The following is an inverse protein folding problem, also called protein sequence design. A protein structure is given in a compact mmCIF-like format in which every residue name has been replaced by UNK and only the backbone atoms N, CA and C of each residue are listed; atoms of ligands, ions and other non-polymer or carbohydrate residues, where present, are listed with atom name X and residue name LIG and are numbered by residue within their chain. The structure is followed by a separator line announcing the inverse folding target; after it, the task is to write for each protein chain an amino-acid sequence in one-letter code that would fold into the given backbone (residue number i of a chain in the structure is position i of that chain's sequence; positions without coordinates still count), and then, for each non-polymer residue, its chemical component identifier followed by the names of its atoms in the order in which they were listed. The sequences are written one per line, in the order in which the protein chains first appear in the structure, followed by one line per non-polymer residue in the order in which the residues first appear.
data_IF_301718994720
#
_entry.id   IF_301718994720
#
_cell.length_a   1.000
_cell.length_b   1.000
_cell.length_c   1.000
_cell.angle_alpha   90.00
_cell.angle_beta   90.00
_cell.angle_gamma   90.00
#
_symmetry.space_group_name_H-M   'P 1'
#
loop_
_entity.id
_entity.type
_entity.pdbx_description
1 polymer ?
#
# COMPACT_ATOMS: atom_id res chain seq x y z
N UNK A 1 27.07 -5.67 -8.00
CA UNK A 1 26.88 -4.33 -8.48
C UNK A 1 25.82 -4.02 -8.49
N UNK A 2 25.28 -2.57 -8.68
CA UNK A 2 24.05 -2.56 -8.64
C UNK A 2 24.17 -1.47 -9.86
N UNK A 3 23.39 -2.17 -10.80
CA UNK A 3 23.61 -1.24 -11.88
C UNK A 3 22.25 -0.03 -11.75
N UNK A 4 22.88 1.15 -12.27
CA UNK A 4 22.31 2.99 -11.69
C UNK A 4 21.41 2.33 -12.72
N UNK A 5 20.42 2.07 -12.33
CA UNK A 5 18.78 2.57 -13.54
C UNK A 5 19.20 4.05 -13.54
N UNK A 6 18.76 4.58 -14.91
CA UNK A 6 18.09 6.13 -15.23
C UNK A 6 16.62 5.97 -14.15
N UNK A 7 16.58 7.68 -13.65
CA UNK A 7 15.49 7.84 -12.91
C UNK A 7 14.23 7.32 -13.44
N UNK A 8 13.88 7.91 -14.65
CA UNK A 8 12.92 7.37 -15.67
C UNK A 8 12.64 5.88 -15.61
N UNK A 9 13.86 5.03 -15.82
CA UNK A 9 13.21 3.69 -15.51
C UNK A 9 13.15 2.95 -14.62
N UNK A 10 13.13 3.45 -12.95
CA UNK A 10 12.65 3.31 -12.06
C UNK A 10 11.37 3.67 -11.67
N UNK A 11 10.78 4.91 -11.96
CA UNK A 11 9.23 4.96 -12.43
C UNK A 11 8.87 4.18 -13.04
N UNK A 12 9.03 3.60 -14.54
CA UNK A 12 8.30 2.48 -14.91
C UNK A 12 8.30 1.39 -14.58
N UNK A 13 9.28 0.84 -13.84
CA UNK A 13 9.75 -0.41 -13.00
C UNK A 13 8.41 -0.30 -11.85
N UNK A 14 8.53 0.97 -11.19
CA UNK A 14 7.73 0.76 -10.15
C UNK A 14 5.60 1.05 -10.08
N UNK A 15 5.60 1.60 -11.58
CA UNK A 15 4.53 1.30 -11.96
C UNK A 15 4.42 0.16 -12.87
N UNK A 16 4.34 -0.44 -13.27
CA UNK A 16 4.68 -1.74 -13.25
C UNK A 16 4.44 -2.80 -11.91
N UNK A 17 4.88 -2.54 -11.11
CA UNK A 17 4.82 -3.31 -10.04
C UNK A 17 3.51 -2.73 -8.96
N UNK A 18 3.78 -1.71 -8.98
CA UNK A 18 1.42 -1.29 -8.55
C UNK A 18 0.85 -1.53 -9.30
N UNK A 19 0.52 -1.86 -11.05
CA UNK A 19 -0.30 -2.31 -11.73
C UNK A 19 -0.66 -4.13 -11.18
N UNK A 20 0.78 -4.93 -11.36
CA UNK A 20 0.51 -6.14 -10.78
C UNK A 20 0.42 -6.32 -8.84
N UNK A 21 0.35 -5.85 -8.53
CA UNK A 21 0.07 -5.58 -7.09
C UNK A 21 -1.80 -5.40 -6.83
N UNK A 22 -1.90 -4.18 -7.53
CA UNK A 22 -3.60 -3.86 -7.81
C UNK A 22 -4.23 -4.63 -8.69
N UNK A 23 -3.97 -5.73 -9.41
CA UNK A 23 -4.56 -7.06 -10.26
C UNK A 23 -4.50 -8.20 -8.95
N UNK A 24 -3.82 -8.69 -8.40
CA UNK A 24 -3.51 -9.50 -7.41
C UNK A 24 -4.66 -9.44 -6.65
N UNK A 25 -4.61 -8.00 -5.86
CA UNK A 25 -5.47 -7.85 -4.36
C UNK A 25 -6.00 -7.50 -4.94
N UNK A 26 -7.60 -7.65 -4.13
CA UNK A 26 -9.14 -6.74 -4.10
C UNK A 26 -9.30 -6.05 -3.15
N UNK A 27 -8.22 -5.98 -1.99
CA UNK A 27 -8.58 -4.75 -1.19
C UNK A 27 -6.69 -3.97 -0.75
N UNK A 28 -6.71 -3.11 -0.60
CA UNK A 28 -5.96 -2.20 -0.40
C UNK A 28 -6.17 -1.35 0.65
N UNK A 29 -5.07 -1.27 1.77
CA UNK A 29 -5.49 -0.34 3.19
C UNK A 29 -3.81 0.71 2.96
N UNK A 30 -4.38 2.12 3.19
CA UNK A 30 -3.69 2.89 3.18
C UNK A 30 -3.22 3.38 4.78
N UNK A 31 -2.06 3.32 4.96
CA UNK A 31 -1.66 4.05 6.26
C UNK A 31 -0.86 4.90 6.15
N UNK A 32 -0.86 5.75 6.94
CA UNK A 32 -0.06 6.77 7.49
C UNK A 32 0.95 6.49 8.49
N UNK A 33 2.21 6.98 8.46
CA UNK A 33 3.54 6.23 9.33
C UNK A 33 4.06 7.69 9.33
N UNK A 34 3.97 8.46 10.76
CA UNK A 34 4.51 9.78 10.81
C UNK A 34 5.37 8.99 12.30
N UNK A 35 6.69 9.57 12.14
CA UNK A 35 7.37 9.41 13.45
C UNK A 35 8.16 7.94 13.37
N UNK A 36 7.49 7.03 12.52
CA UNK A 36 8.08 5.40 12.66
C UNK A 36 9.78 5.48 12.32
N UNK A 37 10.29 4.87 13.22
CA UNK A 37 11.84 4.56 12.78
C UNK A 37 12.16 3.89 12.03
N UNK A 38 12.96 3.78 11.22
CA UNK A 38 13.85 2.79 10.49
C UNK A 38 13.72 1.52 10.85
N UNK A 39 14.04 1.01 12.17
CA UNK A 39 14.20 0.04 12.74
C UNK A 39 12.89 -1.08 12.85
N UNK A 40 12.03 0.00 13.32
CA UNK A 40 10.53 -0.54 13.98
C UNK A 40 9.66 -0.54 12.22
N UNK A 41 10.12 0.09 11.16
CA UNK A 41 9.77 -0.53 9.77
C UNK A 41 10.60 -1.45 9.34
N UNK A 42 11.11 -1.84 9.83
CA UNK A 42 12.28 -3.00 9.17
C UNK A 42 11.25 -4.55 10.09
N UNK A 43 10.77 -4.48 11.15
CA UNK A 43 10.19 -4.68 12.36
C UNK A 43 8.76 -5.24 11.82
N UNK A 44 7.88 -4.29 11.45
CA UNK A 44 6.63 -4.51 10.42
C UNK A 44 7.08 -5.03 9.80
N UNK A 45 8.09 -5.16 8.82
CA UNK A 45 8.32 -5.67 7.94
C UNK A 45 8.56 -6.88 7.23
N UNK A 46 9.11 -7.66 8.58
CA UNK A 46 9.56 -8.46 8.99
C UNK A 46 7.77 -9.53 9.63
N UNK A 47 7.52 -9.53 9.91
CA UNK A 47 5.98 -9.65 10.88
C UNK A 47 5.20 -10.19 9.89
N UNK A 48 5.72 -9.22 8.69
CA UNK A 48 3.99 -9.57 7.22
C UNK A 48 4.73 -9.89 6.51
N UNK A 49 6.22 -10.37 5.97
CA UNK A 49 6.57 -11.62 5.66
C UNK A 49 5.65 -13.15 5.20
N UNK A 50 4.69 -13.28 4.53
CA UNK A 50 4.24 -13.98 4.84
C UNK A 50 2.62 -14.14 4.08
N UNK A 51 2.00 -12.66 4.50
CA UNK A 51 0.37 -13.24 4.17
C UNK A 51 0.40 -11.54 3.70
N UNK A 52 0.91 -10.39 3.57
CA UNK A 52 1.07 -9.26 2.78
C UNK A 52 2.07 -8.47 2.20
N UNK A 53 2.13 -8.00 1.46
CA UNK A 53 3.23 -7.02 0.65
C UNK A 53 2.64 -5.05 1.42
N UNK A 54 4.23 -4.84 1.72
CA UNK A 54 3.82 -3.21 1.87
C UNK A 54 4.77 -2.56 0.48
N UNK A 55 4.44 -1.70 0.33
CA UNK A 55 4.66 -0.77 -0.92
C UNK A 55 4.78 0.39 -0.73
N UNK A 56 6.11 0.98 -0.74
CA UNK A 56 6.36 2.66 -0.67
C UNK A 56 6.65 3.09 -1.54
N UNK A 57 5.79 4.20 -1.73
CA UNK A 57 5.98 5.49 -2.11
C UNK A 57 6.32 6.65 -2.41
N UNK A 58 6.32 7.45 -3.20
CA UNK A 58 5.67 9.14 -3.19
C UNK A 58 4.21 9.09 -3.46
N UNK A 59 3.50 9.84 -2.79
CA UNK A 59 2.29 9.78 -3.02
C UNK A 59 2.05 10.43 -4.40
N UNK A 60 2.66 11.28 -5.22
CA UNK A 60 2.29 12.06 -6.29
C UNK A 60 3.08 10.66 -7.65
N UNK A 61 3.47 9.69 -7.31
CA UNK A 61 3.66 8.39 -8.20
C UNK A 61 2.26 7.64 -8.30
N UNK A 62 1.97 7.49 -6.59
CA UNK A 62 1.22 6.57 -6.69
C UNK A 62 -0.62 7.66 -7.59
N UNK A 63 -0.37 8.39 -6.98
CA UNK A 63 -1.87 8.94 -7.89
C UNK A 63 -1.75 9.03 -9.29
N UNK A 64 -0.91 8.86 -9.35
CA UNK A 64 -0.66 9.17 -11.25
C UNK A 64 -0.73 7.25 -11.52
N UNK A 65 -0.11 6.53 -10.81
CA UNK A 65 -0.56 4.59 -11.37
C UNK A 65 -1.84 4.38 -11.01
N UNK A 66 -2.72 5.29 -9.72
CA UNK A 66 -4.08 4.54 -9.90
C UNK A 66 -5.01 5.33 -10.90
N UNK A 67 -4.52 6.73 -11.42
CA UNK A 67 -5.46 7.21 -12.31
C UNK A 67 -5.24 6.79 -13.42
N UNK A 68 -4.23 6.02 -14.22
CA UNK A 68 -3.59 5.31 -15.19
C UNK A 68 -4.12 4.03 -15.23
N UNK A 69 -4.12 3.40 -13.93
CA UNK A 69 -4.75 2.27 -13.89
C UNK A 69 -6.29 1.90 -14.38
N UNK A 70 -7.24 2.66 -13.48
CA UNK A 70 -8.22 3.34 -13.32
C UNK A 70 -8.80 3.36 -14.74
N UNK A 71 -8.25 4.39 -15.07
CA UNK A 71 -8.93 4.43 -17.13
C UNK A 71 -8.50 2.87 -18.01
N UNK A 72 -7.63 2.44 -17.30
CA UNK A 72 -7.55 1.33 -18.21
C UNK A 72 -8.47 -0.05 -17.65
N UNK A 73 -9.03 -0.21 -16.50
CA UNK A 73 -9.39 -1.35 -15.74
C UNK A 73 -10.97 -0.85 -15.49
N UNK A 74 -11.40 0.53 -15.51
CA UNK A 74 -12.39 0.70 -15.49
C UNK A 74 -13.01 1.15 -14.16
N UNK A 75 -12.31 0.43 -13.23
CA UNK A 75 -12.48 -0.04 -11.95
C UNK A 75 -12.86 0.88 -11.10
N UNK A 76 -13.90 2.03 -10.38
CA UNK A 76 -13.93 3.43 -10.12
C UNK A 76 -13.32 3.26 -8.73
N UNK A 77 -13.76 2.30 -7.99
CA UNK A 77 -13.34 2.20 -6.43
C UNK A 77 -12.13 2.41 -5.99
N UNK A 78 -10.88 2.27 -6.86
CA UNK A 78 -9.56 3.33 -6.29
C UNK A 78 -9.24 4.36 -6.46
N UNK A 79 -10.47 5.31 -7.47
CA UNK A 79 -10.76 6.52 -7.64
C UNK A 79 -10.67 7.35 -6.36
N UNK A 80 -12.04 6.71 -5.47
CA UNK A 80 -12.30 7.37 -3.72
C UNK A 80 -10.76 7.04 -3.08
N UNK A 81 -9.47 6.47 -3.35
CA UNK A 81 -8.73 6.35 -2.55
C UNK A 81 -7.79 7.47 -2.31
N UNK A 82 -8.12 8.62 -4.01
CA UNK A 82 -7.06 9.46 -4.31
C UNK A 82 -6.85 10.43 -3.17
N UNK A 83 -8.62 11.19 -2.30
CA UNK A 83 -8.62 12.20 -1.51
C UNK A 83 -7.82 11.54 -0.48
N UNK A 84 -7.66 10.82 0.14
CA UNK A 84 -7.15 9.96 1.36
C UNK A 84 -5.43 10.04 1.71
N UNK A 85 -4.75 9.87 -0.10
CA UNK A 85 -3.55 10.44 -0.12
C UNK A 85 -2.87 11.90 -0.52
N UNK A 86 -4.15 12.73 -0.04
CA UNK A 86 -4.04 13.82 0.55
C UNK A 86 -3.50 14.64 1.72
N UNK A 87 -1.91 13.65 2.38
CA UNK A 87 -1.73 14.08 3.54
C UNK A 87 -1.17 15.42 3.18
N UNK A 88 -1.13 16.35 3.72
CA UNK A 88 -0.30 17.80 4.07
C UNK A 88 1.55 17.25 4.69
N UNK A 89 1.96 16.46 4.73
CA UNK A 89 3.23 15.82 5.29
C UNK A 89 3.87 15.16 4.40
N UNK A 90 5.36 15.77 3.87
CA UNK A 90 5.51 15.18 2.50
C UNK A 90 6.41 13.88 2.97
N UNK A 91 5.93 13.06 4.58
CA UNK A 91 6.64 11.79 4.56
C UNK A 91 5.72 10.65 4.73
N UNK A 92 6.66 10.20 3.56
CA UNK A 92 5.77 8.71 3.15
C UNK A 92 4.40 8.32 3.55
N UNK A 93 3.45 7.95 2.88
CA UNK A 93 2.01 6.92 2.54
C UNK A 93 2.32 5.89 1.96
N UNK A 94 2.34 4.72 3.30
CA UNK A 94 2.60 3.27 2.66
C UNK A 94 1.31 2.73 2.47
N UNK A 95 1.39 2.06 1.07
CA UNK A 95 0.62 0.83 0.93
C UNK A 95 0.52 -0.34 1.54
N UNK A 96 -0.60 -1.21 1.70
CA UNK A 96 -0.42 -2.14 2.48
C UNK A 96 -1.43 -3.11 1.73
N UNK A 97 -1.38 -3.69 1.02
CA UNK A 97 -1.64 -4.90 0.04
C UNK A 97 -2.22 -5.75 0.93
N UNK A 98 -2.91 -6.07 1.29
CA UNK A 98 -3.67 -7.46 2.38
C UNK A 98 -4.76 -8.20 1.66
N UNK A 99 -4.28 -9.48 2.29
CA UNK A 99 -5.18 -10.87 1.90
C UNK A 99 -6.74 -10.46 1.80
N UNK A 100 -7.56 -10.44 1.50
CA UNK A 100 -9.17 -10.62 1.58
C UNK A 100 -9.55 -11.06 3.17
N UNK A 101 -9.59 -10.66 4.13
CA UNK A 101 -9.89 -11.44 5.21
C UNK A 101 -10.58 -12.25 5.04
N UNK A 102 -9.76 -14.05 4.91
CA UNK A 102 -10.78 -14.85 5.51
C UNK A 102 -10.23 -15.21 6.92
N UNK A 103 -12.15 -14.78 7.68
CA UNK A 103 -11.64 -14.92 8.90
C UNK A 103 -11.16 -16.12 9.37
N UNK A 104 -10.29 -16.81 10.22
CA UNK A 104 -10.09 -17.77 10.99
C UNK A 104 -8.38 -17.77 11.20
N UNK A 105 -8.09 -17.48 12.53
CA UNK A 105 -8.22 -18.13 13.68
C UNK A 105 -8.18 -17.11 14.92
N UNK A 106 -8.95 -17.39 16.10
CA UNK A 106 -8.86 -16.98 17.03
C UNK A 106 -7.11 -16.88 17.81
N UNK A 107 -6.66 -15.56 17.91
CA UNK A 107 -5.71 -15.93 19.18
C UNK A 107 -6.12 -14.20 19.74
N UNK A 108 -6.16 -13.74 21.07
CA UNK A 108 -6.34 -12.54 21.39
C UNK A 108 -5.13 -11.67 22.30
N UNK A 109 -4.99 -11.54 21.18
CA UNK A 109 -3.51 -10.47 21.66
C UNK A 109 -2.84 -9.51 20.80
N UNK A 110 -4.10 -8.59 20.33
CA UNK A 110 -3.87 -7.24 19.70
C UNK A 110 -4.97 -6.74 19.91
N UNK A 111 -4.70 -5.82 20.84
CA UNK A 111 -6.07 -4.71 21.38
C UNK A 111 -5.74 -3.53 20.17
N UNK A 112 -6.58 -3.52 19.21
CA UNK A 112 -6.66 -2.63 17.78
C UNK A 112 -8.24 -3.24 17.93
N UNK A 113 -9.19 -1.96 17.95
CA UNK A 113 -10.50 -1.63 17.86
C UNK A 113 -11.06 -1.96 16.52
N UNK A 114 -11.43 -3.18 16.69
CA UNK A 114 -12.19 -4.06 15.37
C UNK A 114 -13.59 -3.05 16.05
N UNK A 115 -14.22 -1.89 15.65
CA UNK A 115 -15.37 -1.24 15.54
C UNK A 115 -16.26 -1.19 14.22
N UNK A 116 -15.69 -1.12 13.35
CA UNK A 116 -16.18 -1.06 12.18
C UNK A 116 -16.47 -2.70 11.18
N UNK A 117 -16.92 -3.66 11.81
CA UNK A 117 -17.37 -4.66 11.12
C UNK A 117 -18.90 -4.80 11.15
N UNK A 118 -19.99 -4.12 11.84
CA UNK A 118 -21.01 -4.23 11.60
C UNK A 118 -21.88 -2.92 11.64
N UNK A 119 -21.86 -2.29 10.98
CA UNK A 119 -23.07 -1.34 10.48
C UNK A 119 -23.35 -0.70 9.02
#
# INVERSE_FOLDING_TARGET
MAIKRTKAEKKVAYDKKLCQLLDEYTKVLIAVADNVGSNQLQEIRKGLRGDSIVLMGKNTLIRRCIKVHADNTGNKDFLELMPLLVVSSPSSSFFFFSFPCTCLDSTPRFFLTCFSCCL
#
